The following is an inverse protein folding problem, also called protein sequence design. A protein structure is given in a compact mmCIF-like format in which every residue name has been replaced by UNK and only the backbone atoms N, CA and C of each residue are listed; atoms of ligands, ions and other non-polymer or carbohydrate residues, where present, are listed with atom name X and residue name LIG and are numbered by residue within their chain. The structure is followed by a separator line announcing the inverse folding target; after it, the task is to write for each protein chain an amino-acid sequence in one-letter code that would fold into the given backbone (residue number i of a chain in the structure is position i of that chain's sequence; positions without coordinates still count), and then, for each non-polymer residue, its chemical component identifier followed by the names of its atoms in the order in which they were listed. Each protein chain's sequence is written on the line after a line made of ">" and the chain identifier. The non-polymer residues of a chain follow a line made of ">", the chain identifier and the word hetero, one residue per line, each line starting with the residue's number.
data_IF_115350364248
#
_entry.id   IF_115350364248
#
_cell.length_a   1.000
_cell.length_b   1.000
_cell.length_c   1.000
_cell.angle_alpha   90.00
_cell.angle_beta   90.00
_cell.angle_gamma   90.00
#
_symmetry.space_group_name_H-M   'P 1'
#
loop_
_entity.id
_entity.type
_entity.pdbx_description
1 polymer ?
#
# COMPACT_ATOMS: atom_id res chain seq x y z
N UNK A 1 32.82 -5.50 -32.84
CA UNK A 1 33.67 -5.11 -31.70
C UNK A 1 32.83 -5.07 -30.18
N UNK A 2 33.11 -5.51 -29.30
CA UNK A 2 32.66 -5.49 -27.76
C UNK A 2 31.13 -4.92 -27.64
N UNK A 3 30.02 -6.51 -27.09
CA UNK A 3 30.85 -7.24 -26.14
C UNK A 3 29.27 -6.91 -25.29
N UNK A 4 28.37 -7.69 -25.56
CA UNK A 4 27.10 -7.87 -24.26
C UNK A 4 27.95 -7.96 -22.96
N UNK A 5 27.69 -6.96 -22.37
CA UNK A 5 28.06 -6.75 -20.80
C UNK A 5 26.93 -7.23 -20.06
N UNK A 6 27.18 -8.65 -19.88
CA UNK A 6 26.24 -9.52 -18.88
C UNK A 6 27.36 -8.92 -17.46
N UNK A 7 27.03 -8.39 -16.73
CA UNK A 7 27.73 -8.34 -15.32
C UNK A 7 27.10 -6.86 -14.67
N UNK A 8 25.66 -6.57 -14.45
CA UNK A 8 25.24 -5.96 -13.69
C UNK A 8 24.76 -7.17 -12.69
N UNK A 9 25.69 -7.10 -11.56
CA UNK A 9 25.40 -7.86 -10.55
C UNK A 9 24.27 -7.05 -9.63
N UNK A 10 23.14 -7.38 -9.73
CA UNK A 10 21.78 -6.65 -9.67
C UNK A 10 22.19 -6.36 -7.49
N UNK A 11 22.27 -5.20 -7.30
CA UNK A 11 22.39 -5.41 -5.39
C UNK A 11 20.84 -5.63 -5.56
N UNK A 12 20.70 -6.84 -4.86
CA UNK A 12 19.08 -7.58 -4.32
C UNK A 12 18.80 -6.23 -3.16
N UNK A 13 17.64 -5.32 -3.71
CA UNK A 13 17.11 -4.67 -3.56
C UNK A 13 16.52 -5.28 -2.27
N UNK A 14 16.25 -4.41 -1.23
CA UNK A 14 15.56 -4.71 0.05
C UNK A 14 14.16 -3.66 0.22
N UNK A 15 13.14 -4.16 -0.15
CA UNK A 15 11.73 -3.62 -0.32
C UNK A 15 11.06 -4.25 1.12
N UNK A 16 10.32 -3.55 2.03
CA UNK A 16 9.53 -3.82 2.88
C UNK A 16 8.22 -2.76 3.12
N UNK A 17 7.15 -2.91 3.58
CA UNK A 17 5.50 -1.82 3.49
C UNK A 17 5.69 -2.12 5.31
N UNK A 18 6.06 -1.27 5.44
CA UNK A 18 5.31 -1.33 7.63
C UNK A 18 3.85 -0.67 7.52
N UNK A 19 3.22 -0.71 8.68
CA UNK A 19 1.82 -0.45 9.02
C UNK A 19 1.82 0.20 10.37
N UNK A 20 1.43 1.15 10.36
CA UNK A 20 1.41 1.99 11.91
C UNK A 20 0.05 2.74 12.33
N UNK A 21 -0.47 2.73 13.43
CA UNK A 21 -1.67 4.26 13.41
C UNK A 21 -1.29 5.23 13.96
N UNK A 22 -1.51 6.16 13.26
CA UNK A 22 -1.29 7.70 13.59
C UNK A 22 -1.86 7.93 15.17
N UNK A 23 -0.98 7.42 15.81
CA UNK A 23 -1.65 7.39 17.40
C UNK A 23 -2.03 8.55 18.34
N UNK A 24 -1.63 9.47 17.69
CA UNK A 24 -2.15 11.46 17.69
C UNK A 24 -3.19 12.00 17.37
N UNK A 25 -4.33 11.25 16.82
CA UNK A 25 -5.28 11.76 15.43
C UNK A 25 -5.87 10.02 16.46
N UNK A 26 -7.09 10.51 16.82
CA UNK A 26 -8.72 10.07 17.24
C UNK A 26 -9.71 10.59 16.53
N UNK A 27 -10.65 9.79 15.67
CA UNK A 27 -11.57 10.52 14.94
C UNK A 27 -12.74 10.68 16.15
N UNK A 28 -14.24 11.33 15.52
CA UNK A 28 -15.11 10.81 16.61
C UNK A 28 -16.03 9.70 16.50
N UNK A 29 -15.54 8.56 15.83
CA UNK A 29 -16.03 7.36 16.31
C UNK A 29 -15.32 6.45 16.98
N UNK A 30 -13.79 7.31 18.04
CA UNK A 30 -12.39 6.40 18.34
C UNK A 30 -11.79 5.70 17.80
N UNK A 31 -11.53 6.19 16.47
CA UNK A 31 -10.94 5.00 15.54
C UNK A 31 -9.87 6.20 15.18
N UNK A 32 -8.45 5.47 15.01
CA UNK A 32 -7.37 5.97 14.50
C UNK A 32 -6.98 5.47 13.11
N UNK A 33 -6.58 5.93 11.96
CA UNK A 33 -6.14 5.55 10.61
C UNK A 33 -4.33 4.82 10.81
N UNK A 34 -4.81 4.01 9.76
CA UNK A 34 -3.59 3.34 9.67
C UNK A 34 -3.17 3.72 8.75
N UNK A 35 -1.85 3.93 8.82
CA UNK A 35 -0.77 4.89 8.38
C UNK A 35 -0.32 3.73 7.30
N UNK A 36 0.54 3.93 6.12
CA UNK A 36 1.71 3.34 5.53
C UNK A 36 2.92 3.89 5.14
N UNK A 37 3.86 3.04 5.41
CA UNK A 37 5.43 3.50 5.32
C UNK A 37 5.82 2.10 3.90
N UNK A 38 6.68 2.83 2.86
CA UNK A 38 7.57 2.18 2.67
C UNK A 38 9.17 1.51 2.54
N UNK A 39 10.09 0.67 2.49
CA UNK A 39 11.45 1.23 2.49
C UNK A 39 11.92 0.30 1.61
N UNK A 40 13.10 1.19 1.36
CA UNK A 40 13.94 0.99 -0.18
C UNK A 40 15.30 1.00 0.70
N UNK A 41 16.02 -0.53 0.63
CA UNK A 41 17.40 -0.27 1.26
C UNK A 41 17.30 0.74 2.89
N UNK A 42 18.04 1.54 2.67
CA UNK A 42 18.28 2.29 3.66
C UNK A 42 17.55 3.67 3.76
N UNK A 43 16.39 3.72 2.61
CA UNK A 43 15.95 4.82 2.99
C UNK A 43 14.23 4.54 3.22
N UNK A 44 13.20 5.33 3.25
CA UNK A 44 11.88 5.03 3.98
C UNK A 44 10.97 6.50 3.65
N UNK A 45 9.83 6.06 3.21
CA UNK A 45 8.41 6.38 2.90
C UNK A 45 7.47 6.95 3.15
N UNK A 46 6.71 7.77 3.48
CA UNK A 46 5.70 7.30 4.36
C UNK A 46 4.81 7.52 2.69
N UNK A 47 3.60 6.85 3.06
CA UNK A 47 3.21 6.90 2.00
C UNK A 47 1.29 7.93 2.18
N UNK A 48 1.42 8.02 3.74
CA UNK A 48 -0.05 8.47 4.27
C UNK A 48 -1.08 7.22 4.44
N UNK A 49 -2.14 7.83 4.98
CA UNK A 49 -3.55 6.53 5.45
C UNK A 49 -4.02 6.29 4.56
N UNK A 50 -3.82 4.73 4.84
CA UNK A 50 -4.30 3.90 4.10
C UNK A 50 -5.99 3.79 3.29
N UNK A 51 -6.83 4.68 4.39
CA UNK A 51 -8.10 4.77 4.28
C UNK A 51 -9.16 4.21 5.28
N UNK A 52 -7.99 3.40 5.68
CA UNK A 52 -9.09 2.47 7.11
C UNK A 52 -8.18 3.14 8.15
N UNK A 53 -9.70 2.97 9.18
CA UNK A 53 -9.58 3.32 10.55
C UNK A 53 -9.72 2.13 11.30
N UNK A 54 -9.19 1.97 12.53
CA UNK A 54 -9.45 0.84 14.01
C UNK A 54 -9.75 1.70 14.92
N UNK A 55 -10.04 1.13 15.96
CA UNK A 55 -9.84 0.95 17.62
C UNK A 55 -8.57 0.94 18.01
N UNK A 56 -7.58 1.57 18.68
CA UNK A 56 -6.37 1.62 19.01
C UNK A 56 -5.91 0.41 19.79
N UNK A 57 -6.91 -0.08 20.44
CA UNK A 57 -6.97 -1.11 20.96
C UNK A 57 -7.43 -2.21 20.53
N UNK A 58 -6.86 -2.52 19.37
CA UNK A 58 -7.52 -3.21 18.75
C UNK A 58 -6.45 -3.94 17.77
N UNK A 59 -4.92 -3.25 17.81
CA UNK A 59 -3.94 -3.07 16.93
C UNK A 59 -2.93 -4.07 18.20
N UNK A 60 -2.38 -4.85 16.90
CA UNK A 60 -1.16 -5.42 17.20
C UNK A 60 0.06 -4.50 16.86
N UNK A 61 0.78 -4.09 17.04
CA UNK A 61 2.07 -3.72 17.34
C UNK A 61 2.84 -3.84 16.50
N UNK A 62 3.32 -5.47 17.00
CA UNK A 62 4.08 -5.85 16.88
C UNK A 62 3.56 -6.37 15.01
N UNK A 63 2.89 -7.12 15.42
CA UNK A 63 2.00 -8.00 13.81
C UNK A 63 2.06 -6.88 12.95
N UNK A 64 1.47 -5.48 13.19
CA UNK A 64 0.98 -4.53 12.57
C UNK A 64 -0.58 -4.37 11.73
N UNK A 65 -1.02 -5.06 12.46
CA UNK A 65 -2.09 -6.01 12.15
C UNK A 65 -3.20 -5.98 13.04
N UNK A 66 -4.39 -6.10 12.57
CA UNK A 66 -6.09 -6.05 13.60
C UNK A 66 -5.81 -7.46 14.99
N UNK A 67 -6.09 -7.65 16.05
CA UNK A 67 -6.13 -8.29 16.38
C UNK A 67 -7.29 -9.60 16.93
N UNK A 68 -7.35 -10.57 16.92
CA UNK A 68 -8.13 -11.59 17.02
C UNK A 68 -8.86 -12.17 15.74
N UNK A 69 -9.89 -12.44 15.50
CA UNK A 69 -9.90 -13.65 13.90
C UNK A 69 -11.72 -13.30 14.11
N UNK A 70 -12.47 -12.51 13.91
CA UNK A 70 -13.93 -12.05 14.04
C UNK A 70 -13.33 -11.27 12.26
N UNK A 71 -14.84 -11.45 11.89
CA UNK A 71 -14.95 -11.33 10.26
C UNK A 71 -14.45 -9.77 10.54
N UNK A 72 -14.67 -8.92 10.47
CA UNK A 72 -13.87 -7.70 10.41
C UNK A 72 -12.71 -7.39 10.57
N UNK A 73 -12.11 -8.11 11.62
CA UNK A 73 -10.49 -8.17 12.01
C UNK A 73 -9.70 -8.89 10.41
N UNK A 74 -10.73 -9.83 10.24
CA UNK A 74 -10.13 -10.87 8.79
C UNK A 74 -9.92 -9.69 7.81
N UNK A 75 -11.51 -9.09 7.99
CA UNK A 75 -11.26 -8.69 6.45
C UNK A 75 -10.50 -6.89 6.30
N UNK A 76 -10.02 -6.21 6.97
CA UNK A 76 -9.26 -5.52 7.48
C UNK A 76 -7.57 -5.63 7.00
N UNK A 77 -7.21 -6.84 7.74
CA UNK A 77 -5.88 -7.40 7.60
C UNK A 77 -5.89 -8.05 6.19
N UNK A 78 -6.65 -8.42 5.34
CA UNK A 78 -7.00 -8.97 3.88
C UNK A 78 -6.99 -7.43 3.13
N UNK A 79 -7.65 -6.36 3.53
CA UNK A 79 -7.15 -5.19 3.23
C UNK A 79 -5.71 -4.63 3.29
N UNK A 80 -5.06 -4.95 4.51
CA UNK A 80 -3.60 -4.27 4.36
C UNK A 80 -2.70 -5.18 3.44
N UNK A 81 -3.09 -7.06 3.81
CA UNK A 81 -2.45 -7.65 2.59
C UNK A 81 -1.83 -7.91 1.29
N UNK A 82 -3.64 -6.78 0.77
CA UNK A 82 -3.94 -6.54 -0.48
C UNK A 82 -2.64 -5.14 -1.06
N UNK A 83 -2.78 -4.37 0.13
CA UNK A 83 -2.05 -3.11 0.06
C UNK A 83 -0.79 -3.39 -0.05
N UNK A 84 -0.17 -4.43 0.49
CA UNK A 84 1.23 -5.06 0.66
C UNK A 84 1.23 -5.27 -0.43
N UNK A 85 0.77 -6.42 -1.18
CA UNK A 85 1.01 -7.51 -2.21
C UNK A 85 1.05 -6.48 -3.38
N UNK A 86 0.01 -5.60 -3.40
CA UNK A 86 0.05 -4.46 -4.16
C UNK A 86 1.24 -3.52 -4.66
N UNK A 87 1.91 -3.21 -3.37
CA UNK A 87 3.33 -2.82 -3.67
C UNK A 87 4.30 -3.79 -4.01
N UNK A 88 4.25 -4.83 -3.24
CA UNK A 88 5.21 -5.62 -3.60
C UNK A 88 5.58 -6.00 -4.91
N UNK A 89 4.16 -6.23 -6.11
CA UNK A 89 3.83 -6.26 -7.08
C UNK A 89 5.04 -4.71 -8.06
N UNK A 90 5.05 -3.95 -7.60
CA UNK A 90 5.08 -2.73 -8.21
C UNK A 90 6.70 -2.75 -8.21
N UNK A 91 7.37 -2.87 -6.89
CA UNK A 91 8.95 -3.00 -6.66
C UNK A 91 9.16 -4.27 -7.32
N UNK A 92 9.01 -5.43 -7.88
CA UNK A 92 9.19 -6.47 -8.04
C UNK A 92 9.11 -6.20 -9.98
N UNK A 93 8.11 -5.36 -10.28
CA UNK A 93 8.49 -4.98 -11.35
C UNK A 93 9.37 -3.94 -11.90
N UNK A 94 9.82 -2.99 -11.20
CA UNK A 94 11.00 -1.58 -11.16
C UNK A 94 11.90 -2.16 -10.69
N UNK A 95 12.36 -3.32 -10.02
CA UNK A 95 13.52 -4.01 -9.59
C UNK A 95 13.98 -4.29 -10.92
N UNK A 96 13.62 -4.91 -11.92
CA UNK A 96 14.28 -5.26 -13.31
C UNK A 96 14.32 -4.03 -14.06
N UNK A 97 14.26 -2.81 -14.02
CA UNK A 97 14.78 -1.70 -14.41
C UNK A 97 16.02 -0.31 -13.74
N UNK A 98 16.11 0.39 -14.27
CA UNK A 98 16.93 1.71 -13.96
C UNK A 98 16.41 2.46 -13.45
N UNK A 99 14.94 2.24 -13.62
CA UNK A 99 13.95 3.41 -12.47
C UNK A 99 13.73 3.02 -11.23
N UNK A 100 14.18 2.03 -10.17
CA UNK A 100 13.80 1.83 -8.75
C UNK A 100 13.98 2.80 -7.84
N UNK A 101 13.27 3.48 -7.41
CA UNK A 101 13.02 4.73 -6.31
C UNK A 101 11.97 4.66 -5.21
N UNK A 102 11.88 4.62 -4.31
CA UNK A 102 10.41 5.52 -3.50
C UNK A 102 9.44 6.20 -4.20
N UNK A 103 9.95 6.91 -4.70
CA UNK A 103 8.85 8.05 -5.66
C UNK A 103 8.54 7.37 -6.53
N UNK A 104 9.12 6.84 -7.01
CA UNK A 104 8.72 5.56 -8.62
C UNK A 104 7.22 4.52 -8.07
N UNK A 105 8.07 4.00 -7.11
CA UNK A 105 6.97 2.80 -6.26
C UNK A 105 5.84 3.75 -5.97
N UNK A 106 5.89 4.86 -5.36
CA UNK A 106 4.72 5.87 -4.89
C UNK A 106 4.15 6.16 -6.47
N UNK A 107 4.08 6.69 -7.20
CA UNK A 107 3.82 7.03 -8.07
C UNK A 107 2.82 5.95 -8.79
N UNK A 108 3.67 4.89 -9.09
CA UNK A 108 2.52 3.84 -9.55
C UNK A 108 1.82 2.96 -9.08
N UNK A 109 2.08 3.14 -7.47
CA UNK A 109 1.05 3.28 -6.48
C UNK A 109 -0.25 3.72 -6.65
N UNK A 110 -0.21 4.94 -6.61
CA UNK A 110 -1.05 5.95 -6.42
C UNK A 110 -1.70 6.57 -8.02
N UNK A 111 -1.15 6.31 -9.06
CA UNK A 111 -1.96 6.19 -10.29
C UNK A 111 -2.66 5.25 -10.41
N UNK A 112 -2.31 3.47 -9.75
CA UNK A 112 -3.53 2.57 -10.31
C UNK A 112 -4.61 2.91 -9.06
N UNK A 113 -4.77 3.55 -8.11
CA UNK A 113 -5.84 3.99 -7.13
C UNK A 113 -6.19 4.71 -7.48
N UNK A 114 -5.65 5.77 -8.79
CA UNK A 114 -6.68 6.63 -9.45
C UNK A 114 -7.83 5.85 -10.82
N UNK A 115 -7.03 5.32 -11.04
CA UNK A 115 -7.62 4.25 -12.27
C UNK A 115 -9.29 3.66 -11.24
N UNK A 116 -8.24 3.34 -10.33
CA UNK A 116 -9.78 1.69 -9.95
C UNK A 116 -10.49 2.67 -9.66
N UNK A 117 -10.85 3.84 -8.46
CA UNK A 117 -11.50 4.80 -8.46
C UNK A 117 -12.22 5.89 -9.73
N UNK A 118 -11.41 6.19 -10.18
CA UNK A 118 -12.18 6.72 -11.79
C UNK A 118 -13.41 5.56 -12.29
N UNK A 119 -12.92 4.15 -12.51
CA UNK A 119 -13.19 2.85 -13.04
C UNK A 119 -14.81 3.02 -11.95
N UNK A 120 -14.65 2.59 -10.59
CA UNK A 120 -15.62 2.75 -9.94
C UNK A 120 -16.95 4.22 -9.82
N UNK A 121 -16.40 4.92 -10.39
CA UNK A 121 -17.17 6.48 -10.21
C UNK A 121 -17.68 6.11 -11.58
N UNK A 122 -17.17 5.49 -12.37
CA UNK A 122 -18.18 5.20 -13.98
C UNK A 122 -19.28 5.16 -13.72
N UNK A 123 -18.90 3.30 -13.15
CA UNK A 123 -19.90 1.92 -13.00
C UNK A 123 -21.24 2.82 -12.28
N UNK A 124 -20.80 3.60 -11.40
CA UNK A 124 -22.12 4.20 -9.92
C UNK A 124 -22.72 4.74 -11.13
N UNK A 125 -22.22 5.64 -11.70
CA UNK A 125 -22.67 6.78 -12.50
C UNK A 125 -23.85 6.26 -13.87
N UNK A 126 -23.14 4.92 -14.25
CA UNK A 126 -24.13 4.19 -15.31
C UNK A 126 -25.34 3.76 -14.65
N UNK A 127 -24.96 2.68 -13.51
CA UNK A 127 -25.75 2.30 -12.56
C UNK A 127 -27.15 3.33 -12.08
N UNK A 128 -26.50 4.51 -11.97
CA UNK A 128 -27.70 5.86 -11.83
C UNK A 128 -28.53 5.96 -12.78
N UNK A 129 -27.95 6.32 -13.96
CA UNK A 129 -28.01 6.49 -15.52
C UNK A 129 -29.22 5.38 -15.85
N UNK A 130 -29.00 3.90 -14.84
CA UNK A 130 -29.56 3.18 -15.89
C UNK A 130 -31.14 2.96 -14.99
N UNK A 131 -31.03 3.43 -13.69
CA UNK A 131 -31.95 3.03 -12.73
C UNK A 131 -33.13 4.31 -12.57
N UNK A 132 -32.53 5.79 -13.53
CA UNK A 132 -33.44 6.31 -13.37
C UNK A 132 -34.81 6.16 -15.29
#
# INVERSE_FOLDING_TARGET
>A
MLGYNKNRQCMQSIFRTAFYLRSNYVNKEGKTPVMLRIYLNNERMSLGSTGITIVQSQWDREKERVKGRYTEALNTNLQLDNIQSGLQAIFRKLEMTDELSLERIKSEHLGKKQDIDTIMQLFDKHNEDVAA
#
